data_IF_183723410740
#
_entry.id   IF_183723410740
#
_cell.length_a   1.000
_cell.length_b   1.000
_cell.length_c   1.000
_cell.angle_alpha   90.00
_cell.angle_beta   90.00
_cell.angle_gamma   90.00
#
_symmetry.space_group_name_H-M   'P 1'
#
loop_
_entity.id
_entity.type
_entity.pdbx_description
1 polymer ?
#
# COMPACT_ATOMS: atom_id res chain seq x y z
N UNK A 1 -29.17 -53.88 -23.43
CA UNK A 1 -28.47 -54.37 -22.19
C UNK A 1 -27.13 -53.99 -22.15
N UNK A 2 -26.39 -52.78 -21.56
CA UNK A 2 -24.50 -52.42 -21.48
C UNK A 2 -24.70 -52.41 -19.72
N UNK A 3 -24.08 -53.55 -19.41
CA UNK A 3 -23.09 -54.01 -18.41
C UNK A 3 -22.24 -52.50 -18.64
N UNK A 4 -22.43 -51.67 -17.19
CA UNK A 4 -21.08 -51.32 -16.92
C UNK A 4 -20.40 -51.53 -15.68
N UNK A 5 -19.29 -51.81 -15.86
CA UNK A 5 -18.33 -52.43 -15.15
C UNK A 5 -17.70 -51.31 -14.39
N UNK A 6 -17.58 -50.90 -12.88
CA UNK A 6 -16.56 -49.98 -11.94
C UNK A 6 -15.87 -50.83 -12.08
N UNK A 7 -14.85 -50.23 -12.41
CA UNK A 7 -13.53 -50.42 -11.48
C UNK A 7 -13.41 -49.76 -10.54
N UNK A 8 -13.24 -50.11 -9.15
CA UNK A 8 -12.52 -49.22 -8.17
C UNK A 8 -10.95 -49.39 -8.18
N UNK A 9 -10.35 -48.52 -8.42
CA UNK A 9 -9.26 -48.53 -8.28
C UNK A 9 -9.14 -47.80 -6.53
N UNK A 10 -8.44 -48.85 -5.72
CA UNK A 10 -7.90 -48.67 -4.84
C UNK A 10 -6.97 -47.51 -4.27
N UNK A 11 -7.32 -46.02 -3.99
CA UNK A 11 -5.60 -45.79 -3.93
C UNK A 11 -5.04 -45.99 -2.50
N UNK A 12 -4.55 -46.86 -2.58
CA UNK A 12 -3.68 -47.15 -1.23
C UNK A 12 -2.10 -45.88 -1.10
N UNK A 13 -2.61 -44.42 -0.74
CA UNK A 13 -1.24 -43.81 -0.55
C UNK A 13 -0.55 -44.45 0.93
N UNK A 14 0.57 -44.88 0.56
CA UNK A 14 1.29 -45.28 1.60
C UNK A 14 1.88 -43.87 1.89
N UNK A 15 1.42 -43.34 3.01
CA UNK A 15 2.48 -41.86 3.18
C UNK A 15 3.26 -42.55 4.46
N UNK A 16 5.07 -42.79 3.66
CA UNK A 16 6.09 -43.09 4.04
C UNK A 16 6.72 -41.83 3.91
N UNK A 17 6.15 -40.86 5.48
CA UNK A 17 7.36 -39.86 5.30
C UNK A 17 8.21 -40.35 6.33
N UNK A 18 9.02 -41.13 6.35
CA UNK A 18 10.52 -41.33 6.58
C UNK A 18 10.92 -40.06 7.03
N UNK A 19 10.33 -39.94 8.96
CA UNK A 19 11.22 -38.76 9.43
C UNK A 19 13.04 -39.06 9.57
N UNK A 20 13.28 -38.74 8.48
CA UNK A 20 14.65 -38.85 7.98
C UNK A 20 15.63 -37.84 9.06
N UNK A 21 14.72 -36.63 9.90
CA UNK A 21 15.12 -35.64 10.62
C UNK A 21 15.08 -35.78 11.83
N UNK A 22 15.08 -37.07 12.62
CA UNK A 22 14.67 -37.57 14.12
C UNK A 22 16.44 -37.99 14.59
N UNK A 23 16.83 -38.95 13.68
CA UNK A 23 18.25 -39.51 14.47
C UNK A 23 19.44 -38.62 14.01
N UNK A 24 19.30 -37.36 13.19
CA UNK A 24 20.16 -36.64 13.05
C UNK A 24 20.48 -35.28 13.87
N UNK A 25 19.01 -34.94 14.39
CA UNK A 25 18.95 -34.09 15.18
C UNK A 25 19.06 -34.34 16.54
N UNK A 26 18.75 -35.50 16.81
CA UNK A 26 18.96 -36.43 18.68
C UNK A 26 20.57 -35.95 19.11
N UNK A 27 21.62 -36.64 18.07
CA UNK A 27 22.95 -36.46 18.46
C UNK A 27 23.40 -34.83 18.30
N UNK A 28 23.14 -33.86 17.73
CA UNK A 28 23.78 -32.70 17.68
C UNK A 28 23.84 -31.89 18.93
N UNK A 29 24.86 -31.78 19.21
CA UNK A 29 25.32 -30.85 20.96
C UNK A 29 24.77 -29.33 20.61
N UNK A 30 24.80 -28.80 19.20
CA UNK A 30 24.16 -27.18 19.40
C UNK A 30 22.60 -26.85 19.61
N UNK A 31 22.02 -28.48 19.35
CA UNK A 31 20.69 -28.71 19.74
C UNK A 31 20.21 -28.48 21.40
N UNK A 32 21.24 -28.87 22.28
CA UNK A 32 21.01 -28.84 23.85
C UNK A 32 20.70 -27.37 24.12
N UNK A 33 21.78 -26.33 23.27
CA UNK A 33 21.29 -25.13 23.65
C UNK A 33 19.61 -24.69 23.68
N UNK A 34 18.77 -25.05 22.91
CA UNK A 34 17.75 -24.69 22.23
C UNK A 34 16.62 -25.63 23.18
N UNK A 35 16.89 -26.52 24.06
CA UNK A 35 16.12 -27.36 24.70
C UNK A 35 14.97 -28.33 24.25
N UNK A 36 15.62 -28.49 22.93
CA UNK A 36 15.17 -29.83 22.13
C UNK A 36 15.47 -31.33 22.17
N UNK A 37 16.58 -31.39 22.87
CA UNK A 37 17.10 -32.76 22.98
C UNK A 37 16.79 -33.61 24.58
N UNK A 38 16.22 -34.17 24.56
CA UNK A 38 15.93 -34.81 25.97
C UNK A 38 16.74 -35.59 26.49
N UNK A 39 18.09 -35.50 25.69
CA UNK A 39 19.72 -36.33 26.09
C UNK A 39 20.61 -35.26 26.51
N UNK A 40 19.98 -34.37 26.74
CA UNK A 40 21.52 -33.52 27.36
C UNK A 40 22.11 -33.53 28.73
N UNK A 41 22.44 -34.41 29.15
CA UNK A 41 22.32 -35.01 30.88
C UNK A 41 23.81 -34.60 31.18
N UNK A 42 24.38 -33.27 31.30
CA UNK A 42 25.02 -33.08 31.63
C UNK A 42 25.24 -31.27 32.27
N UNK A 43 25.85 -31.21 33.41
CA UNK A 43 25.74 -29.75 33.82
C UNK A 43 26.05 -28.48 32.98
N UNK A 44 24.97 -28.36 31.92
CA UNK A 44 24.90 -27.02 31.89
C UNK A 44 24.60 -26.04 32.38
N UNK A 45 25.84 -25.58 32.12
CA UNK A 45 25.53 -23.79 32.77
C UNK A 45 25.16 -23.18 32.05
N UNK A 46 23.96 -22.24 32.34
CA UNK A 46 22.89 -22.10 31.33
C UNK A 46 23.92 -20.91 30.43
N UNK A 47 23.71 -21.58 29.25
CA UNK A 47 24.35 -20.46 27.97
C UNK A 47 22.73 -20.20 27.58
N UNK A 48 22.16 -19.16 27.84
CA UNK A 48 20.86 -18.35 27.12
C UNK A 48 21.84 -18.05 26.06
N UNK A 49 21.97 -18.43 25.15
CA UNK A 49 22.13 -17.44 23.49
C UNK A 49 21.41 -16.51 23.67
N UNK A 50 22.14 -15.02 23.99
CA UNK A 50 21.55 -13.50 23.54
C UNK A 50 21.31 -13.53 22.04
N UNK A 51 20.39 -13.71 21.35
CA UNK A 51 20.25 -13.38 20.45
C UNK A 51 20.12 -11.90 20.40
N UNK A 52 21.09 -11.32 20.09
CA UNK A 52 21.09 -9.73 19.83
C UNK A 52 20.60 -9.61 18.51
N UNK A 53 18.96 -9.19 18.52
CA UNK A 53 18.42 -8.48 17.53
C UNK A 53 18.61 -7.43 17.19
N UNK A 54 19.16 -7.67 16.43
CA UNK A 54 19.92 -5.81 15.45
C UNK A 54 18.76 -5.22 14.69
N UNK A 55 17.97 -4.43 15.47
CA UNK A 55 17.59 -3.20 15.26
C UNK A 55 17.73 -2.75 13.82
N UNK A 56 17.36 -3.20 12.59
CA UNK A 56 17.66 -2.54 11.37
C UNK A 56 16.46 -1.47 11.30
N UNK A 57 17.12 -0.41 11.36
CA UNK A 57 15.95 0.78 10.97
C UNK A 57 16.05 1.20 9.55
N UNK A 58 15.53 0.96 8.69
CA UNK A 58 15.12 1.19 7.09
C UNK A 58 14.86 2.35 7.25
N UNK A 59 15.36 3.77 7.09
CA UNK A 59 14.98 4.87 6.35
C UNK A 59 14.49 4.86 4.92
N UNK A 60 13.63 4.56 4.49
CA UNK A 60 12.91 5.09 3.06
C UNK A 60 13.13 6.21 2.80
N UNK A 61 13.46 7.03 1.28
CA UNK A 61 13.48 8.20 1.45
C UNK A 61 11.92 8.92 1.26
N UNK A 62 11.81 10.09 1.81
CA UNK A 62 10.28 10.41 1.52
C UNK A 62 9.37 10.41 -0.37
N UNK A 63 8.58 10.27 -0.30
CA UNK A 63 7.79 10.44 -1.64
C UNK A 63 6.81 11.85 -1.91
N UNK A 64 6.52 11.83 -2.87
CA UNK A 64 5.88 13.56 -2.81
C UNK A 64 4.62 13.23 -4.31
N UNK A 65 3.77 14.01 -4.23
CA UNK A 65 2.18 13.44 -4.76
C UNK A 65 1.84 15.58 -4.85
N UNK A 66 1.05 15.35 -6.20
CA UNK A 66 0.75 16.82 -6.23
C UNK A 66 -0.32 16.91 -7.13
N UNK A 67 -1.73 17.37 -6.99
CA UNK A 67 -2.70 17.91 -8.06
C UNK A 67 -2.76 18.86 -8.72
N UNK A 68 -2.74 19.00 -10.17
CA UNK A 68 -3.25 20.72 -10.58
C UNK A 68 -3.94 20.19 -11.10
N UNK A 69 -5.07 21.76 -11.54
CA UNK A 69 -6.42 21.84 -11.73
C UNK A 69 -6.32 23.02 -12.88
N UNK A 70 -6.83 22.96 -14.35
CA UNK A 70 -7.23 23.96 -15.21
C UNK A 70 -8.97 24.29 -14.80
N UNK A 71 -9.41 25.05 -14.35
CA UNK A 71 -10.25 25.80 -13.87
C UNK A 71 -11.23 26.55 -15.54
N UNK A 72 -10.81 26.94 -16.45
CA UNK A 72 -11.18 26.90 -17.90
C UNK A 72 -12.06 25.67 -18.57
N UNK A 73 -11.30 24.58 -18.38
CA UNK A 73 -11.42 23.39 -18.90
C UNK A 73 -11.75 22.43 -18.24
N UNK A 74 -11.79 22.62 -16.87
CA UNK A 74 -12.42 21.47 -15.86
C UNK A 74 -11.26 20.22 -15.71
N UNK A 75 -10.39 20.29 -16.09
CA UNK A 75 -9.22 19.63 -16.10
C UNK A 75 -8.58 19.44 -15.04
N UNK A 76 -8.55 18.33 -14.34
CA UNK A 76 -7.50 17.76 -13.01
C UNK A 76 -6.60 16.68 -14.05
N UNK A 77 -5.05 17.11 -13.12
CA UNK A 77 -3.94 16.49 -13.40
C UNK A 77 -3.27 15.95 -12.29
N UNK A 78 -2.64 14.82 -11.66
CA UNK A 78 -1.82 14.48 -10.82
C UNK A 78 -0.62 13.69 -11.09
N UNK A 79 0.41 14.00 -10.45
CA UNK A 79 1.66 12.89 -10.22
C UNK A 79 1.77 12.76 -8.83
N UNK A 80 2.24 11.45 -8.81
CA UNK A 80 2.62 10.91 -7.41
C UNK A 80 4.27 10.16 -7.23
N UNK A 81 4.28 9.81 -6.67
CA UNK A 81 6.09 9.19 -5.86
C UNK A 81 7.22 9.53 -6.65
N UNK A 82 6.85 10.81 -6.92
CA UNK A 82 7.57 11.59 -7.17
C UNK A 82 8.87 12.03 -5.78
N UNK A 83 10.67 12.26 -6.30
CA UNK A 83 11.43 12.55 -5.17
C UNK A 83 11.49 13.81 -4.06
N UNK A 84 10.62 15.24 -4.63
CA UNK A 84 10.32 15.95 -4.28
C UNK A 84 9.10 16.58 -4.15
N UNK A 85 8.81 17.69 -3.70
CA UNK A 85 7.45 18.08 -4.06
C UNK A 85 7.82 19.23 -4.98
N UNK A 86 8.87 19.79 -5.69
CA UNK A 86 8.56 20.75 -6.46
C UNK A 86 8.96 20.06 -8.18
N UNK A 87 8.91 18.37 -8.05
CA UNK A 87 9.29 17.53 -9.06
C UNK A 87 7.71 17.42 -9.00
N UNK A 88 6.92 16.57 -7.88
CA UNK A 88 5.28 16.42 -8.53
C UNK A 88 4.89 17.68 -9.05
N UNK A 89 5.08 18.86 -7.83
CA UNK A 89 3.84 20.26 -8.63
C UNK A 89 4.87 20.43 -10.22
N UNK A 90 5.27 20.43 -10.65
CA UNK A 90 5.71 20.51 -12.02
C UNK A 90 5.15 19.23 -12.90
N UNK A 91 5.78 18.31 -12.49
CA UNK A 91 4.57 17.09 -13.69
C UNK A 91 3.63 17.11 -13.64
N UNK A 92 2.47 17.75 -12.36
CA UNK A 92 0.81 17.26 -12.07
C UNK A 92 0.98 18.85 -12.87
N UNK A 93 1.61 19.70 -13.09
CA UNK A 93 1.18 21.18 -13.63
C UNK A 93 1.56 20.65 -15.46
N UNK A 94 2.18 19.63 -15.95
CA UNK A 94 3.11 19.17 -17.06
C UNK A 94 1.92 18.40 -17.89
N UNK A 95 1.30 17.53 -16.77
CA UNK A 95 -0.16 16.56 -17.73
C UNK A 95 -1.22 17.54 -17.51
N UNK A 96 -1.41 18.67 -16.42
CA UNK A 96 -2.35 19.18 -16.40
C UNK A 96 -2.90 20.08 -17.49
N UNK A 97 -1.34 20.70 -18.14
CA UNK A 97 -1.16 21.40 -19.67
C UNK A 97 -1.25 20.65 -20.82
N UNK A 98 -1.04 19.25 -20.75
CA UNK A 98 -0.96 18.62 -21.91
C UNK A 98 -2.55 17.96 -21.96
N UNK A 99 -3.71 17.94 -21.08
CA UNK A 99 -4.53 17.36 -21.31
C UNK A 99 -5.59 18.50 -21.47
N UNK A 100 -5.35 19.62 -20.94
CA UNK A 100 -6.20 20.66 -21.15
C UNK A 100 -5.75 21.82 -22.41
N UNK A 101 -4.88 21.54 -23.08
CA UNK A 101 -3.90 22.13 -24.21
C UNK A 101 -4.52 23.97 -23.58
N UNK A 102 -3.97 23.95 -22.19
CA UNK A 102 -4.66 25.68 -21.57
C UNK A 102 -3.35 25.79 -20.34
N UNK A 103 -2.96 27.02 -20.58
CA UNK A 103 -1.70 27.76 -19.78
C UNK A 103 -2.60 28.12 -18.31
N UNK A 104 -3.68 28.09 -17.71
CA UNK A 104 -4.15 28.23 -16.93
C UNK A 104 -4.30 27.12 -15.56
N UNK A 105 -3.28 26.15 -15.67
CA UNK A 105 -3.07 24.97 -14.70
C UNK A 105 -2.29 25.66 -13.99
N UNK A 106 -2.58 25.52 -12.05
CA UNK A 106 -2.75 25.80 -11.16
C UNK A 106 -2.22 24.29 -10.26
N UNK A 107 -1.58 24.25 -9.47
CA UNK A 107 -1.47 23.71 -8.07
C UNK A 107 -2.10 23.29 -7.19
N UNK A 108 -3.25 22.89 -7.28
CA UNK A 108 -4.33 22.99 -6.08
C UNK A 108 -4.28 22.35 -4.57
N UNK A 109 -2.97 20.90 -4.64
CA UNK A 109 -2.49 20.62 -3.30
C UNK A 109 -1.30 19.50 -3.57
N UNK A 110 -0.55 19.43 -2.61
CA UNK A 110 0.50 18.59 -2.53
C UNK A 110 1.03 17.84 -1.48
N UNK A 111 1.59 16.60 -1.42
CA UNK A 111 1.29 15.97 0.04
C UNK A 111 3.16 15.20 -0.10
N UNK A 112 3.19 14.92 1.12
CA UNK A 112 4.63 14.01 1.68
C UNK A 112 3.68 13.11 1.82
N UNK A 113 4.78 11.76 1.73
CA UNK A 113 4.14 10.56 2.47
C UNK A 113 2.63 10.24 2.68
N UNK A 114 1.65 10.63 1.68
CA UNK A 114 0.50 10.55 1.67
C UNK A 114 -0.29 10.17 0.52
N UNK A 115 -1.67 10.37 0.34
CA UNK A 115 -2.52 10.32 -0.90
C UNK A 115 -3.35 11.62 -0.96
N UNK A 116 -3.68 12.17 -1.94
CA UNK A 116 -4.22 13.69 -2.67
C UNK A 116 -5.80 12.83 -3.31
N UNK A 117 -6.78 13.42 -3.14
CA UNK A 117 -7.53 13.61 -4.50
C UNK A 117 -8.20 14.61 -4.19
N UNK A 118 -9.46 14.66 -5.25
CA UNK A 118 -9.92 15.93 -5.41
C UNK A 118 -11.86 15.70 -5.56
N UNK A 119 -12.99 16.48 -5.18
CA UNK A 119 -14.33 16.52 -5.46
C UNK A 119 -14.27 17.85 -6.05
N UNK A 120 -15.58 17.56 -6.81
CA UNK A 120 -16.47 18.51 -7.33
C UNK A 120 -17.54 18.81 -6.92
N UNK A 121 -18.05 20.18 -7.05
CA UNK A 121 -19.40 19.87 -6.39
C UNK A 121 -19.87 21.64 -7.15
N UNK A 122 -21.02 21.60 -7.15
CA UNK A 122 -22.04 22.83 -7.37
C UNK A 122 -22.69 23.71 -6.57
N UNK A 123 -22.01 25.17 -6.32
CA UNK A 123 -22.52 26.16 -5.20
C UNK A 123 -23.72 26.74 -5.72
N UNK A 124 -23.79 26.87 -7.03
CA UNK A 124 -24.77 27.61 -7.91
C UNK A 124 -25.45 27.41 -10.00
N UNK A 125 -26.01 27.74 -10.26
CA UNK A 125 -26.44 27.18 -11.39
C UNK A 125 -25.40 27.08 -12.33
N UNK A 126 -24.20 27.94 -12.43
CA UNK A 126 -22.86 27.70 -13.38
C UNK A 126 -21.81 27.67 -12.57
N UNK A 127 -21.79 27.69 -11.09
CA UNK A 127 -20.63 27.45 -10.49
C UNK A 127 -20.34 26.37 -9.74
N UNK A 128 -19.53 26.05 -10.15
CA UNK A 128 -18.38 24.69 -9.50
C UNK A 128 -17.07 25.44 -8.83
N UNK A 129 -17.01 24.65 -8.14
CA UNK A 129 -15.82 24.28 -7.36
C UNK A 129 -15.34 23.27 -7.09
N UNK A 130 -13.70 23.12 -7.01
CA UNK A 130 -13.08 21.79 -6.58
C UNK A 130 -12.45 22.34 -5.39
N UNK A 131 -12.39 20.84 -4.86
CA UNK A 131 -11.81 20.77 -3.80
C UNK A 131 -11.25 19.59 -3.38
N UNK A 132 -9.82 20.33 -3.53
CA UNK A 132 -8.55 19.07 -2.90
C UNK A 132 -8.57 18.51 -1.44
N UNK A 133 -8.32 17.35 -1.18
CA UNK A 133 -7.65 17.32 0.41
C UNK A 133 -6.70 15.73 0.01
N UNK A 134 -5.71 15.81 0.88
CA UNK A 134 -4.86 14.79 1.26
C UNK A 134 -5.08 14.32 3.14
N UNK A 135 -4.40 13.13 3.01
CA UNK A 135 -4.38 12.18 3.90
C UNK A 135 -3.09 11.68 4.45
N UNK A 136 -2.70 11.22 5.00
CA UNK A 136 -1.68 10.22 5.59
C UNK A 136 -2.06 8.98 5.44
N UNK A 137 -3.11 8.72 4.99
CA UNK A 137 -3.45 7.01 5.66
C UNK A 137 -4.32 6.60 3.72
N UNK A 138 -3.82 6.06 3.49
CA UNK A 138 -4.70 5.27 1.98
C UNK A 138 -6.01 4.58 2.28
N UNK A 139 -6.82 5.37 1.32
CA UNK A 139 -8.96 5.39 1.14
C UNK A 139 -9.19 6.50 1.95
N UNK A 140 -9.10 7.43 2.57
CA UNK A 140 -9.37 8.63 3.50
C UNK A 140 -9.26 9.81 2.21
N UNK A 141 -8.39 10.41 1.42
CA UNK A 141 -8.37 11.57 0.97
C UNK A 141 -9.61 11.38 -0.07
N UNK A 142 -9.93 10.74 -0.87
CA UNK A 142 -11.62 10.79 -1.18
C UNK A 142 -12.54 11.17 -0.49
N UNK A 143 -12.67 10.47 0.64
CA UNK A 143 -13.97 10.97 1.46
C UNK A 143 -14.01 11.77 2.11
N UNK A 144 -12.56 12.58 2.46
CA UNK A 144 -12.20 13.75 3.00
C UNK A 144 -12.65 14.72 2.04
N UNK A 145 -11.95 14.34 0.81
CA UNK A 145 -12.68 15.51 -0.39
C UNK A 145 -13.95 15.91 -0.41
N UNK A 146 -15.24 15.08 -0.16
CA UNK A 146 -16.49 14.80 -0.83
C UNK A 146 -16.98 15.55 0.83
N UNK A 147 -16.52 15.41 1.94
CA UNK A 147 -17.16 15.85 3.10
C UNK A 147 -16.58 17.19 3.31
N UNK A 148 -15.43 17.68 2.99
CA UNK A 148 -15.39 19.28 2.41
C UNK A 148 -15.84 19.94 1.50
N UNK A 149 -16.03 19.33 0.19
CA UNK A 149 -17.12 20.15 -0.48
C UNK A 149 -18.70 20.52 0.00
N UNK A 150 -18.60 19.05 0.72
CA UNK A 150 -19.91 19.72 1.30
C UNK A 150 -20.51 20.46 2.38
N UNK A 151 -19.14 20.45 3.11
CA UNK A 151 -19.09 21.81 4.14
C UNK A 151 -19.06 22.97 3.38
N UNK A 152 -18.45 23.00 2.38
CA UNK A 152 -18.56 24.53 1.41
C UNK A 152 -20.03 24.49 1.24
N UNK A 153 -20.59 23.97 1.55
CA UNK A 153 -22.17 24.21 0.76
C UNK A 153 -22.27 24.06 -0.62
N UNK A 154 -21.50 22.98 -1.09
CA UNK A 154 -21.57 22.64 -2.41
C UNK A 154 -22.81 21.42 -2.49
N UNK A 155 -23.95 21.66 -3.78
CA UNK A 155 -24.49 20.13 -3.97
C UNK A 155 -23.66 19.08 -4.99
N UNK A 156 -24.52 17.95 -5.06
CA UNK A 156 -24.29 17.04 -5.77
C UNK A 156 -22.70 16.80 -6.07
N UNK A 157 -22.32 16.73 -4.96
CA UNK A 157 -20.32 16.61 -4.63
C UNK A 157 -20.16 15.29 -5.28
N UNK A 158 -19.22 15.19 -6.05
CA UNK A 158 -18.65 13.28 -6.83
C UNK A 158 -17.18 14.18 -7.03
N UNK A 159 -16.11 12.49 -7.01
CA UNK A 159 -14.80 12.90 -7.08
C UNK A 159 -14.60 12.91 -8.43
N UNK A 160 -13.87 13.73 -8.45
CA UNK A 160 -13.03 14.27 -10.07
C UNK A 160 -11.74 13.76 -9.69
N UNK A 161 -11.07 13.74 -8.98
CA UNK A 161 -9.65 13.22 -8.94
C UNK A 161 -9.49 12.03 -8.12
N UNK A 162 -9.31 10.66 -8.28
CA UNK A 162 -9.07 9.71 -7.34
C UNK A 162 -8.23 9.86 -6.68
N UNK A 163 -8.24 9.32 -5.70
CA UNK A 163 -6.94 8.45 -4.55
C UNK A 163 -5.80 8.27 -5.18
N UNK A 164 -4.43 9.19 -5.67
CA UNK A 164 -3.21 8.66 -6.24
C UNK A 164 -2.52 8.84 -4.53
N UNK A 165 -1.69 7.76 -4.67
CA UNK A 165 -0.72 7.95 -3.10
C UNK A 165 0.59 7.79 -3.07
N UNK A 166 1.62 8.08 -2.55
CA UNK A 166 3.13 8.84 -2.69
C UNK A 166 2.93 8.25 -1.61
N UNK A 167 3.96 6.61 -0.84
CA UNK A 167 4.24 6.32 -0.01
C UNK A 167 6.13 5.67 0.13
N UNK A 168 6.81 5.77 0.66
CA UNK A 168 7.95 5.42 1.04
C UNK A 168 7.86 4.25 0.66
N UNK A 169 9.01 3.42 -0.07
CA UNK A 169 9.27 1.81 -0.50
C UNK A 169 10.50 1.51 -0.67
#
# INVERSE_FOLDING_TARGET
MRKLILVLFGLTALNTYADVTQGALQNNPALCAYGHNPNCGGNAGGYTPQVRVEHITINYPPKFGALAHSSKKAIIAGAIDQNSQSEAEREALNFCRQESGSKDCKVIIGVRNGCVAAAEGRLSRNNYIVIPAASAKAGEAEAKALELCKAKGAKDCKILAYEGCSFPY
#
